data_IF_984694284495
#
_entry.id   IF_984694284495
#
_cell.length_a   1.000
_cell.length_b   1.000
_cell.length_c   1.000
_cell.angle_alpha   90.00
_cell.angle_beta   90.00
_cell.angle_gamma   90.00
#
_symmetry.space_group_name_H-M   'P 1'
#
loop_
_entity.id
_entity.type
_entity.pdbx_description
1 polymer ?
#
# COMPACT_ATOMS: atom_id res chain seq x y z
N UNK A 1 16.46 -8.50 -11.35
CA UNK A 1 15.39 -8.88 -10.39
C UNK A 1 13.71 -9.19 -10.87
N UNK A 2 13.11 -10.51 -10.39
CA UNK A 2 11.83 -10.69 -10.83
C UNK A 2 10.96 -10.98 -9.90
N UNK A 3 9.70 -10.66 -10.47
CA UNK A 3 8.88 -11.36 -9.51
C UNK A 3 8.27 -12.78 -10.15
N UNK A 4 8.12 -13.39 -8.97
CA UNK A 4 7.40 -15.01 -9.42
C UNK A 4 6.15 -15.13 -8.93
N UNK A 5 5.64 -14.28 -8.37
CA UNK A 5 4.07 -14.31 -7.62
C UNK A 5 3.69 -12.96 -6.89
N UNK A 6 2.37 -12.87 -7.49
CA UNK A 6 1.95 -11.65 -6.63
C UNK A 6 0.26 -11.98 -6.30
N UNK A 7 -0.16 -11.59 -5.03
CA UNK A 7 -1.25 -11.31 -4.37
C UNK A 7 -1.87 -10.50 -5.83
N UNK A 8 -2.94 -11.29 -6.38
CA UNK A 8 -3.84 -10.79 -7.85
C UNK A 8 -5.78 -10.38 -7.32
N UNK A 9 -5.99 -11.08 -6.06
CA UNK A 9 -7.44 -10.51 -5.80
C UNK A 9 -7.88 -9.38 -5.55
N UNK A 10 -8.97 -9.22 -6.46
CA UNK A 10 -9.43 -7.47 -6.26
C UNK A 10 -10.47 -7.55 -5.15
N UNK A 11 -10.02 -8.43 -3.90
CA UNK A 11 -10.95 -7.82 -2.72
C UNK A 11 -9.53 -8.02 -1.51
N UNK A 12 -8.54 -7.92 -2.24
CA UNK A 12 -6.99 -8.31 -0.98
C UNK A 12 -6.99 -6.85 -0.35
N UNK A 13 -7.11 -6.77 0.24
CA UNK A 13 -6.40 -5.82 2.00
C UNK A 13 -4.78 -5.50 1.85
N UNK A 14 -4.30 -6.79 1.46
CA UNK A 14 -2.85 -6.68 1.19
C UNK A 14 -1.80 -6.16 -0.03
N UNK A 15 -0.66 -6.14 -0.36
CA UNK A 15 0.01 -6.42 -1.29
C UNK A 15 0.93 -6.95 -1.07
N UNK A 16 1.27 -8.56 -1.84
CA UNK A 16 2.25 -9.40 -1.38
C UNK A 16 2.91 -9.66 -2.49
N UNK A 17 4.51 -9.92 -2.71
CA UNK A 17 4.86 -10.54 -3.81
C UNK A 17 5.98 -11.40 -3.29
N UNK A 18 6.24 -12.56 -4.26
CA UNK A 18 7.39 -13.54 -4.21
C UNK A 18 8.40 -13.25 -5.24
N UNK A 19 9.52 -12.08 -4.22
CA UNK A 19 10.59 -11.45 -5.54
C UNK A 19 11.70 -12.74 -5.25
N UNK A 20 12.69 -12.92 -6.63
CA UNK A 20 13.93 -13.34 -6.48
C UNK A 20 14.74 -12.55 -6.87
N UNK A 21 16.23 -12.57 -6.32
CA UNK A 21 17.03 -11.55 -6.86
C UNK A 21 18.31 -12.64 -7.41
N UNK A 22 18.84 -12.68 -8.79
CA UNK A 22 19.98 -13.80 -9.02
C UNK A 22 21.20 -13.48 -8.13
N UNK A 23 22.07 -14.26 -7.66
CA UNK A 23 23.30 -14.41 -7.65
C UNK A 23 24.13 -13.30 -7.13
N UNK A 24 24.31 -11.90 -6.26
CA UNK A 24 24.98 -10.90 -6.38
C UNK A 24 24.40 -9.66 -6.77
N UNK A 25 22.81 -9.84 -6.89
CA UNK A 25 22.17 -8.70 -7.70
C UNK A 25 21.59 -8.62 -6.28
N UNK A 26 21.40 -6.89 -5.86
CA UNK A 26 21.04 -6.34 -5.33
C UNK A 26 19.61 -5.13 -5.48
N UNK A 27 18.49 -5.04 -4.59
CA UNK A 27 17.89 -3.80 -4.36
C UNK A 27 18.53 -2.47 -3.76
N UNK A 28 19.29 -1.47 -4.46
CA UNK A 28 19.55 -0.29 -4.51
C UNK A 28 19.08 0.31 -3.16
N UNK A 29 18.96 1.79 -2.37
CA UNK A 29 18.30 2.43 -1.32
C UNK A 29 17.55 2.42 -2.17
N UNK A 30 16.49 2.12 -0.77
CA UNK A 30 14.60 2.31 -1.32
C UNK A 30 14.44 2.90 0.44
N UNK A 31 13.10 3.65 -0.04
CA UNK A 31 12.49 4.43 1.24
C UNK A 31 11.01 4.51 0.99
N UNK A 32 9.95 3.84 1.20
CA UNK A 32 8.70 3.60 1.22
C UNK A 32 8.38 4.46 2.42
N UNK A 33 7.56 5.38 2.17
CA UNK A 33 7.19 6.93 3.29
C UNK A 33 5.55 6.13 3.60
N UNK A 34 5.16 5.58 2.91
CA UNK A 34 3.76 5.66 3.27
C UNK A 34 3.18 3.96 4.08
N UNK A 35 4.03 3.36 3.60
CA UNK A 35 3.41 1.80 4.76
C UNK A 35 4.88 1.51 4.93
N UNK A 36 5.05 0.73 6.22
CA UNK A 36 6.05 -0.52 6.75
C UNK A 36 5.71 -1.80 5.94
N UNK A 37 6.80 -2.64 5.54
CA UNK A 37 7.10 -3.86 4.75
C UNK A 37 7.34 -5.61 5.59
N UNK A 38 6.74 -6.30 5.55
CA UNK A 38 7.47 -7.17 6.31
C UNK A 38 7.77 -8.13 4.88
N UNK A 39 9.29 -8.55 5.44
CA UNK A 39 10.13 -9.34 4.45
C UNK A 39 10.39 -10.67 4.70
N UNK A 40 10.40 -11.86 4.43
CA UNK A 40 10.45 -12.92 4.99
C UNK A 40 11.47 -14.09 3.44
N UNK A 41 12.56 -14.53 4.51
CA UNK A 41 13.19 -14.83 3.29
C UNK A 41 12.62 -16.65 2.85
N UNK A 42 12.64 -16.75 2.00
CA UNK A 42 12.06 -18.46 1.45
C UNK A 42 13.27 -19.09 0.92
N UNK A 43 13.93 -19.06 0.42
CA UNK A 43 15.25 -19.55 0.26
C UNK A 43 17.00 -18.55 -0.58
N UNK A 44 17.81 -19.39 -0.62
CA UNK A 44 18.97 -18.44 -0.61
C UNK A 44 19.70 -17.49 0.57
N UNK A 45 20.84 -16.83 0.09
CA UNK A 45 20.71 -15.99 1.15
C UNK A 45 21.14 -14.49 0.70
N UNK A 46 21.35 -13.45 1.93
CA UNK A 46 21.63 -11.97 1.36
C UNK A 46 21.82 -11.65 2.58
N UNK A 47 21.72 -10.06 2.57
CA UNK A 47 21.93 -8.84 3.31
C UNK A 47 20.91 -7.95 3.20
N UNK A 48 19.87 -7.41 4.53
CA UNK A 48 19.29 -6.31 4.65
C UNK A 48 20.15 -5.47 5.25
N UNK A 49 20.18 -4.28 4.53
CA UNK A 49 21.13 -3.28 4.96
C UNK A 49 19.84 -2.11 5.47
N UNK A 50 20.28 -1.39 6.82
CA UNK A 50 19.03 0.51 6.92
C UNK A 50 20.61 1.20 7.42
N UNK A 51 20.18 2.10 7.38
CA UNK A 51 21.24 3.01 8.04
C UNK A 51 21.99 2.65 9.13
N UNK A 52 21.42 2.55 10.27
CA UNK A 52 21.98 1.72 11.06
C UNK A 52 22.83 0.40 11.77
N UNK A 53 21.89 -0.54 10.32
CA UNK A 53 22.34 -1.78 10.78
C UNK A 53 22.48 -2.55 9.67
N UNK A 54 23.25 -3.79 9.68
CA UNK A 54 23.12 -4.57 8.86
C UNK A 54 22.84 -6.22 9.37
N UNK A 55 21.79 -6.22 8.84
CA UNK A 55 20.96 -7.75 8.78
C UNK A 55 21.41 -9.48 8.24
N UNK A 56 22.05 -10.21 8.61
CA UNK A 56 22.10 -11.82 7.45
C UNK A 56 20.59 -12.04 7.01
N UNK A 57 20.56 -12.40 5.80
CA UNK A 57 18.74 -13.16 5.41
C UNK A 57 19.28 -14.19 5.12
N UNK A 58 18.80 -14.99 5.99
CA UNK A 58 18.79 -16.88 5.40
C UNK A 58 16.92 -17.10 5.89
N UNK A 59 17.27 -18.58 4.75
CA UNK A 59 15.62 -19.13 4.90
C UNK A 59 15.20 -19.16 6.32
N UNK A 60 13.76 -18.67 6.71
CA UNK A 60 12.93 -18.13 8.11
C UNK A 60 13.57 -16.92 8.63
N UNK A 61 14.53 -16.39 8.33
CA UNK A 61 14.30 -15.20 8.98
C UNK A 61 12.60 -13.94 7.99
N UNK A 62 12.46 -13.43 9.34
CA UNK A 62 11.39 -12.35 9.35
C UNK A 62 11.83 -10.88 9.89
N UNK A 63 11.83 -10.22 8.92
CA UNK A 63 11.72 -8.88 9.38
C UNK A 63 10.37 -7.52 9.22
N UNK A 64 10.47 -6.51 9.64
CA UNK A 64 9.32 -5.92 9.70
C UNK A 64 10.21 -4.76 9.76
N UNK A 65 10.16 -3.88 8.53
CA UNK A 65 10.68 -2.55 8.82
C UNK A 65 9.43 -1.53 8.36
N UNK A 66 9.46 -0.64 9.17
CA UNK A 66 8.20 0.78 9.18
C UNK A 66 8.64 1.65 8.03
N UNK A 67 7.42 2.32 7.42
CA UNK A 67 7.27 3.14 6.44
C UNK A 67 8.70 4.30 6.95
N UNK A 68 9.04 5.06 5.91
CA UNK A 68 10.05 6.02 5.94
C UNK A 68 11.75 5.74 5.92
N UNK A 69 12.08 4.01 6.63
CA UNK A 69 13.25 3.10 6.46
C UNK A 69 13.49 3.34 5.16
N UNK A 70 14.78 4.00 4.88
CA UNK A 70 15.78 3.47 4.06
C UNK A 70 16.72 2.88 4.49
N UNK A 71 16.31 1.60 3.27
CA UNK A 71 16.71 0.05 2.97
C UNK A 71 17.51 -0.41 1.93
N UNK A 72 18.24 -1.44 1.44
CA UNK A 72 18.74 -1.88 0.99
C UNK A 72 18.95 -3.52 0.92
N UNK A 73 18.07 -4.18 0.01
CA UNK A 73 18.58 -5.77 0.03
C UNK A 73 19.35 -6.02 -1.22
N UNK A 74 20.33 -7.23 -0.44
CA UNK A 74 21.53 -7.23 -1.56
C UNK A 74 21.33 -9.11 -1.42
N UNK A 75 21.36 -9.66 -2.60
CA UNK A 75 21.67 -11.37 -2.57
C UNK A 75 23.19 -11.49 -2.57
N UNK A 76 23.77 -12.52 -1.61
CA UNK A 76 24.39 -13.58 -2.07
C UNK A 76 24.94 -14.38 -2.81
N UNK A 77 26.24 -15.43 -2.79
CA UNK A 77 26.51 -16.06 -3.83
C UNK A 77 25.45 -17.25 -4.98
N UNK A 78 24.66 -17.53 -3.99
CA UNK A 78 23.49 -18.35 -4.61
C UNK A 78 21.98 -17.80 -4.80
N UNK A 79 21.92 -16.34 -4.64
CA UNK A 79 20.94 -15.68 -5.12
C UNK A 79 19.89 -15.36 -3.46
N UNK A 80 19.11 -15.17 -3.98
CA UNK A 80 17.82 -14.61 -2.81
C UNK A 80 16.70 -14.59 -3.09
N UNK A 81 15.36 -15.71 -2.81
CA UNK A 81 14.10 -15.89 -2.71
C UNK A 81 13.52 -15.55 -1.74
N UNK A 82 12.34 -13.72 -1.43
CA UNK A 82 11.93 -13.81 -0.52
C UNK A 82 10.91 -12.94 -0.86
N UNK A 83 9.51 -12.87 0.44
CA UNK A 83 8.10 -12.78 0.23
C UNK A 83 8.48 -11.11 1.01
N UNK A 84 7.61 -10.03 0.12
CA UNK A 84 7.37 -9.02 1.05
C UNK A 84 5.86 -8.83 0.79
N UNK A 85 5.47 -8.65 2.09
CA UNK A 85 3.72 -7.74 2.17
C UNK A 85 3.87 -6.41 3.17
N UNK A 86 2.77 -6.06 2.77
CA UNK A 86 2.54 -4.59 3.12
C UNK A 86 1.36 -4.58 2.94
N UNK A 87 0.29 -3.44 3.70
CA UNK A 87 -0.76 -2.69 3.61
C UNK A 87 -1.22 -2.49 2.15
N UNK A 88 -2.35 -2.64 1.17
CA UNK A 88 -2.53 -2.31 0.08
C UNK A 88 -2.45 -1.03 -0.55
N UNK A 89 -1.97 -0.89 -1.66
CA UNK A 89 -1.66 0.45 -1.93
C UNK A 89 -2.45 0.94 -2.75
N UNK A 90 -3.18 2.45 -2.03
CA UNK A 90 -4.56 2.73 -2.74
C UNK A 90 -4.17 3.28 -4.59
N UNK A 91 -5.03 2.59 -5.28
CA UNK A 91 -4.81 3.20 -7.05
C UNK A 91 -4.53 4.20 -6.97
N UNK A 92 -3.19 4.51 -7.86
CA UNK A 92 -2.66 6.07 -8.41
C UNK A 92 -3.72 6.59 -8.30
N UNK A 93 -4.56 7.61 -7.60
CA UNK A 93 -5.53 8.46 -8.39
C UNK A 93 -6.52 8.75 -7.51
N UNK A 94 -6.79 7.66 -6.48
CA UNK A 94 -7.71 7.36 -5.06
C UNK A 94 -7.34 7.87 -4.10
N UNK A 95 -6.57 8.80 -3.93
CA UNK A 95 -6.12 9.50 -2.47
C UNK A 95 -7.89 10.30 -2.45
N UNK A 96 -8.17 10.10 -0.95
CA UNK A 96 -9.17 11.15 -0.20
C UNK A 96 -8.92 12.46 -0.78
N UNK A 97 -9.31 13.62 -1.12
CA UNK A 97 -8.52 14.76 -1.68
C UNK A 97 -8.28 15.44 -0.26
N UNK A 98 -6.60 15.84 -0.06
CA UNK A 98 -6.28 16.17 1.66
C UNK A 98 -7.29 17.90 1.68
N UNK A 99 -7.83 18.22 2.54
CA UNK A 99 -8.44 18.92 2.59
C UNK A 99 -7.65 20.08 2.92
N UNK A 100 -7.62 21.27 1.75
CA UNK A 100 -6.85 22.69 2.22
C UNK A 100 -7.81 22.66 3.54
N UNK A 101 -7.49 23.48 4.82
CA UNK A 101 -7.93 24.07 5.82
C UNK A 101 -8.06 25.48 5.30
N UNK A 102 -9.29 25.03 4.23
CA UNK A 102 -10.23 26.39 3.95
C UNK A 102 -11.92 25.95 4.23
N UNK A 103 -12.34 26.48 5.61
CA UNK A 103 -13.53 26.39 6.09
C UNK A 103 -14.71 25.39 5.16
N UNK A 104 -15.00 24.54 5.67
CA UNK A 104 -16.49 23.54 4.92
C UNK A 104 -17.82 24.83 4.17
N UNK A 105 -17.33 25.69 3.30
CA UNK A 105 -19.00 25.63 2.70
C UNK A 105 -19.64 24.99 3.36
N UNK A 106 -20.89 25.12 4.04
CA UNK A 106 -22.45 24.77 4.20
C UNK A 106 -23.33 24.14 3.18
N UNK A 107 -22.67 24.13 1.71
CA UNK A 107 -23.44 24.13 0.88
C UNK A 107 -23.39 22.35 0.18
N UNK A 108 -23.18 21.90 1.21
CA UNK A 108 -23.22 20.42 0.96
C UNK A 108 -23.80 19.74 1.89
N UNK A 109 -24.94 20.11 2.77
CA UNK A 109 -25.38 19.70 3.91
C UNK A 109 -26.98 18.92 2.23
N UNK A 110 -27.16 19.80 1.98
CA UNK A 110 -28.45 19.87 1.03
C UNK A 110 -28.42 17.87 0.39
N UNK A 111 -27.28 17.94 0.15
CA UNK A 111 -26.86 16.61 -1.26
C UNK A 111 -26.40 15.29 -0.07
N UNK A 112 -26.60 15.47 1.19
CA UNK A 112 -27.07 14.25 1.87
C UNK A 112 -28.12 13.56 2.12
N UNK A 113 -28.42 12.66 1.56
CA UNK A 113 -29.94 11.64 2.23
C UNK A 113 -29.85 11.65 3.63
N UNK A 114 -31.19 11.84 3.99
CA UNK A 114 -31.15 12.29 5.38
C UNK A 114 -32.44 10.66 5.57
N UNK A 115 -32.27 10.11 4.79
CA UNK A 115 -32.59 8.31 5.60
C UNK A 115 -31.38 7.87 5.45
N UNK A 116 -30.62 7.60 4.36
CA UNK A 116 -29.79 6.61 4.42
C UNK A 116 -27.93 7.52 4.55
N UNK A 117 -27.63 8.56 4.79
CA UNK A 117 -26.57 9.68 4.89
C UNK A 117 -25.96 9.41 3.50
N UNK A 118 -26.28 9.27 2.56
CA UNK A 118 -25.29 8.78 1.35
C UNK A 118 -25.16 10.04 1.00
N UNK A 119 -23.97 10.89 0.48
CA UNK A 119 -23.99 12.25 -0.30
C UNK A 119 -24.31 11.58 -1.73
N UNK A 120 -24.74 12.95 -2.79
CA UNK A 120 -25.09 12.49 -3.76
C UNK A 120 -23.70 12.65 -4.84
N UNK A 121 -23.86 12.28 -5.82
CA UNK A 121 -22.83 12.23 -6.32
C UNK A 121 -22.56 13.31 -7.28
N UNK A 122 -23.85 13.98 -7.93
CA UNK A 122 -24.12 15.31 -9.08
C UNK A 122 -24.67 16.34 -8.16
N UNK A 123 -24.05 17.31 -7.88
CA UNK A 123 -25.02 18.51 -7.35
C UNK A 123 -26.16 18.75 -8.03
N UNK A 124 -26.82 19.00 -8.82
CA UNK A 124 -27.86 18.42 -9.43
C UNK A 124 -29.22 17.55 -8.96
N UNK A 125 -28.52 16.90 -8.41
CA UNK A 125 -29.60 15.15 -8.05
C UNK A 125 -30.63 15.81 -7.29
N UNK A 126 -31.95 15.22 -7.71
CA UNK A 126 -32.94 15.67 -6.75
C UNK A 126 -33.63 14.49 -5.48
N UNK A 127 -32.99 13.48 -6.39
CA UNK A 127 -33.35 12.24 -5.42
C UNK A 127 -32.12 11.29 -5.02
N UNK A 128 -31.92 10.29 -4.07
CA UNK A 128 -31.08 10.16 -3.43
C UNK A 128 -31.00 8.00 -4.66
N UNK A 129 -29.71 8.31 -5.19
CA UNK A 129 -29.06 6.87 -6.15
C UNK A 129 -29.44 5.45 -5.76
N UNK A 130 -29.47 5.49 -4.24
CA UNK A 130 -29.28 4.74 -3.90
C UNK A 130 -30.78 4.05 -2.85
N UNK A 131 -31.94 4.71 -1.98
CA UNK A 131 -32.90 4.71 -1.21
C UNK A 131 -34.30 5.38 -2.16
N UNK A 132 -34.23 5.88 -3.48
CA UNK A 132 -34.82 7.17 -3.69
C UNK A 132 -35.73 8.28 -3.12
N UNK A 133 -34.71 8.31 -1.79
CA UNK A 133 -35.66 9.19 -0.91
C UNK A 133 -34.70 10.99 -1.53
N UNK A 134 -36.17 11.82 -1.64
CA UNK A 134 -35.55 13.89 -1.81
C UNK A 134 -34.47 13.34 -1.30
N UNK A 135 -33.84 14.79 -2.28
CA UNK A 135 -32.54 15.14 -1.62
C UNK A 135 -33.26 17.23 -1.31
N UNK A 136 -32.42 17.53 0.22
CA UNK A 136 -33.41 18.82 0.47
C UNK A 136 -32.61 19.86 -0.64
N UNK A 137 -33.10 21.14 -1.00
CA UNK A 137 -33.08 21.90 -1.99
C UNK A 137 -32.13 22.63 -1.31
#
# INVERSE_FOLDING_TARGET
MSVLWSLGDRTRDLDADVVRLAPGAGIGEHTEEEFGVLLTVLNGAGELRTPDTTWQLTPGALAWLPAGITRCVDAGAEGLVYTTAHRRRPAPGTGPAEGSEAGEPVCLLGLVCPECGRLAAERDARYCARCGTPLAD
#
